data_IF_611482282352
#
_entry.id   IF_611482282352
#
_cell.length_a   1.000
_cell.length_b   1.000
_cell.length_c   1.000
_cell.angle_alpha   90.00
_cell.angle_beta   90.00
_cell.angle_gamma   90.00
#
_symmetry.space_group_name_H-M   'P 1'
#
loop_
_entity.id
_entity.type
_entity.pdbx_description
1 polymer ?
#
# COMPACT_ATOMS: atom_id res chain seq x y z
N UNK A 1 0.59 -19.02 39.68
CA UNK A 1 -0.21 -18.71 38.36
C UNK A 1 0.62 -17.69 37.77
N UNK A 2 0.80 -18.39 36.35
CA UNK A 2 1.30 -17.44 35.26
C UNK A 2 0.37 -16.30 35.22
N UNK A 3 1.15 -14.95 34.35
CA UNK A 3 -0.17 -14.33 34.12
C UNK A 3 -0.40 -14.73 32.82
N UNK A 4 -1.15 -14.26 31.68
CA UNK A 4 -1.32 -14.20 30.63
C UNK A 4 -0.49 -13.89 29.81
N UNK A 5 0.45 -14.40 29.31
CA UNK A 5 0.92 -13.57 28.55
C UNK A 5 0.14 -12.96 26.62
N UNK A 6 -0.26 -11.76 27.22
CA UNK A 6 -0.47 -11.14 26.18
C UNK A 6 0.05 -11.72 24.58
N UNK A 7 -0.74 -12.87 24.04
CA UNK A 7 -0.49 -13.21 22.89
C UNK A 7 -0.44 -11.51 21.97
N UNK A 8 1.12 -11.46 22.35
CA UNK A 8 1.20 -10.18 20.56
C UNK A 8 0.82 -11.05 19.02
N UNK A 9 -0.53 -11.01 18.92
CA UNK A 9 -1.01 -11.81 18.27
C UNK A 9 -1.14 -10.30 16.89
N UNK A 10 -0.16 -9.34 17.05
CA UNK A 10 -0.13 -8.54 16.19
C UNK A 10 0.18 -9.01 14.65
N UNK A 11 -0.75 -9.59 13.92
CA UNK A 11 -0.20 -10.11 12.17
C UNK A 11 0.53 -8.94 11.88
N UNK A 12 0.48 -7.98 12.16
CA UNK A 12 1.64 -6.64 11.49
C UNK A 12 2.77 -6.44 12.23
N UNK A 13 3.88 -6.62 11.44
CA UNK A 13 4.61 -6.00 12.13
C UNK A 13 5.48 -4.86 11.13
N UNK A 14 6.25 -3.79 11.18
CA UNK A 14 6.76 -2.62 10.19
C UNK A 14 7.35 -3.30 9.12
N UNK A 15 8.16 -4.53 8.91
CA UNK A 15 8.50 -5.15 8.25
C UNK A 15 7.15 -5.66 6.85
N UNK A 16 6.10 -5.89 7.80
CA UNK A 16 4.89 -6.47 6.37
C UNK A 16 4.09 -5.61 6.30
N UNK A 17 3.64 -4.29 6.89
CA UNK A 17 3.52 -3.11 6.58
C UNK A 17 3.95 -2.28 5.29
N UNK A 18 5.30 -2.13 5.28
CA UNK A 18 6.44 -1.74 4.88
C UNK A 18 6.02 -2.45 3.55
N UNK A 19 5.93 -3.64 3.79
CA UNK A 19 5.62 -4.84 2.55
C UNK A 19 4.49 -4.16 1.30
N UNK A 20 3.42 -4.63 2.62
CA UNK A 20 2.26 -3.89 1.63
C UNK A 20 2.31 -2.63 1.04
N UNK A 21 2.45 -1.51 1.45
CA UNK A 21 2.48 -0.59 1.11
C UNK A 21 3.12 -0.39 -0.12
N UNK A 22 4.80 -1.11 -0.53
CA UNK A 22 5.17 -0.50 -1.26
C UNK A 22 4.82 -1.97 -2.52
N UNK A 23 3.93 -2.90 -2.36
CA UNK A 23 2.89 -3.58 -2.85
C UNK A 23 2.09 -2.82 -3.67
N UNK A 24 1.20 -1.56 -3.16
CA UNK A 24 0.10 -1.57 -3.19
C UNK A 24 0.67 -0.13 -4.46
N UNK A 25 1.83 0.58 -3.86
CA UNK A 25 2.52 1.99 -4.49
C UNK A 25 3.01 1.17 -6.27
N UNK A 26 3.31 0.25 -6.61
CA UNK A 26 3.77 -0.51 -7.49
C UNK A 26 2.66 -0.75 -8.56
N UNK A 27 1.23 -1.32 -7.69
CA UNK A 27 0.09 -1.52 -8.15
C UNK A 27 -0.58 -0.19 -8.77
N UNK A 28 -0.80 0.99 -8.19
CA UNK A 28 -0.93 2.37 -8.67
C UNK A 28 -0.19 3.03 -9.66
N UNK A 29 1.24 3.17 -9.11
CA UNK A 29 2.50 3.21 -10.40
C UNK A 29 1.80 2.51 -12.09
N UNK A 30 1.39 1.46 -11.43
CA UNK A 30 0.98 0.34 -12.88
C UNK A 30 -0.26 0.68 -13.35
N UNK A 31 -1.35 1.28 -12.84
CA UNK A 31 -2.70 1.72 -13.00
C UNK A 31 -3.23 0.29 -12.47
N UNK A 32 -2.92 -0.68 -12.30
CA UNK A 32 -3.85 -1.66 -11.21
C UNK A 32 -5.02 -1.06 -10.58
N UNK A 33 -6.14 -2.56 -10.62
CA UNK A 33 -7.09 -1.75 -9.53
C UNK A 33 -6.84 -1.86 -8.18
N UNK A 34 -7.62 -1.33 -7.64
CA UNK A 34 -7.53 -0.90 -5.79
C UNK A 34 -7.96 -2.46 -5.63
N UNK A 35 -8.96 -2.98 -6.04
CA UNK A 35 -9.40 -4.15 -5.61
C UNK A 35 -8.59 -5.48 -5.73
N UNK A 36 -7.42 -5.14 -6.18
CA UNK A 36 -6.46 -6.22 -6.30
C UNK A 36 -5.65 -6.38 -4.62
N UNK A 37 -6.11 -5.80 -4.01
CA UNK A 37 -5.47 -5.78 -2.57
C UNK A 37 -5.89 -7.11 -2.04
N UNK A 38 -4.49 -7.66 -1.62
CA UNK A 38 -4.39 -9.22 -1.30
C UNK A 38 -4.81 -9.67 -0.08
N UNK A 39 -4.52 -8.30 0.99
CA UNK A 39 -4.52 -9.06 2.93
C UNK A 39 -5.68 -8.74 2.89
N UNK A 40 -6.24 -9.96 4.16
CA UNK A 40 -7.19 -9.95 4.71
C UNK A 40 -7.36 -9.35 6.08
N UNK A 41 -5.97 -8.59 6.67
CA UNK A 41 -6.06 -8.23 7.87
C UNK A 41 -5.76 -6.48 7.45
N UNK A 42 -6.92 -5.74 7.83
CA UNK A 42 -7.56 -4.68 7.72
C UNK A 42 -6.01 -3.46 7.85
N UNK A 43 -5.44 -3.61 8.71
CA UNK A 43 -4.05 -3.09 9.21
C UNK A 43 -3.09 -2.90 7.83
N UNK A 44 -2.79 -4.55 7.11
CA UNK A 44 -2.10 -4.48 6.05
C UNK A 44 -3.01 -4.17 4.97
N UNK A 45 -3.99 -3.82 4.97
CA UNK A 45 -4.86 -3.49 3.53
C UNK A 45 -4.79 -2.21 3.55
N UNK A 46 -4.97 -1.16 5.08
CA UNK A 46 -5.05 0.24 4.79
C UNK A 46 -3.26 0.61 4.63
N UNK A 47 -2.56 0.05 5.13
CA UNK A 47 -0.82 -0.11 4.28
C UNK A 47 -0.64 0.31 2.89
N UNK A 48 -1.24 -1.31 2.26
CA UNK A 48 -1.50 -1.35 0.66
C UNK A 48 -2.29 -0.38 -0.50
N UNK A 49 -3.27 -0.01 0.61
CA UNK A 49 -3.99 1.18 -0.50
C UNK A 49 -3.57 2.56 0.03
N UNK A 50 -2.64 2.90 1.31
CA UNK A 50 -2.33 4.52 1.05
C UNK A 50 -0.92 4.19 0.16
N UNK A 51 -0.46 3.13 -0.04
CA UNK A 51 0.61 2.79 -1.25
C UNK A 51 0.22 3.47 -2.56
N UNK A 52 -0.87 2.30 -2.64
CA UNK A 52 -1.90 2.13 -3.95
C UNK A 52 -2.52 3.89 -4.27
N UNK A 53 -2.89 4.84 -3.67
CA UNK A 53 -3.04 6.33 -3.49
C UNK A 53 -2.05 7.21 -3.61
N UNK A 54 -0.75 6.67 -3.42
CA UNK A 54 0.32 7.45 -3.38
C UNK A 54 0.90 7.17 -4.92
N UNK A 55 0.91 6.11 -5.57
CA UNK A 55 1.49 5.85 -6.63
C UNK A 55 0.52 5.99 -7.87
N UNK A 56 -0.29 5.86 -7.63
CA UNK A 56 -1.58 6.84 -8.82
C UNK A 56 -1.81 8.34 -8.71
N UNK A 57 -1.33 8.67 -7.57
CA UNK A 57 -0.93 10.52 -7.42
C UNK A 57 0.40 10.57 -8.42
N UNK A 58 1.64 9.66 -8.30
CA UNK A 58 2.65 10.11 -9.49
C UNK A 58 2.68 9.88 -10.73
N UNK A 59 1.87 8.65 -10.96
CA UNK A 59 1.73 7.90 -12.22
C UNK A 59 1.03 9.49 -12.95
N UNK A 60 -0.05 9.89 -12.23
CA UNK A 60 -1.13 11.31 -13.00
C UNK A 60 -0.08 12.84 -12.98
N UNK A 61 0.70 12.45 -12.16
CA UNK A 61 1.71 13.78 -11.79
C UNK A 61 2.47 13.69 -13.59
N UNK A 62 3.40 12.82 -13.55
CA UNK A 62 4.55 12.29 -14.17
C UNK A 62 3.38 12.13 -15.65
N UNK A 63 2.42 11.82 -16.32
CA UNK A 63 1.41 11.87 -17.00
C UNK A 63 1.40 12.99 -17.46
N UNK A 64 0.86 14.08 -16.78
CA UNK A 64 0.50 15.93 -16.43
C UNK A 64 1.72 16.14 -17.17
N UNK A 65 3.55 16.28 -16.45
CA UNK A 65 4.13 16.52 -16.67
C UNK A 65 4.28 16.14 -17.79
N UNK A 66 4.28 15.20 -18.37
CA UNK A 66 4.49 14.49 -20.33
C UNK A 66 4.04 15.56 -21.04
N UNK A 67 2.19 16.16 -20.80
CA UNK A 67 1.68 16.25 -21.44
C UNK A 67 2.02 17.83 -21.57
N UNK A 68 2.31 18.27 -20.95
CA UNK A 68 2.87 19.82 -21.20
C UNK A 68 4.13 19.76 -21.39
N UNK A 69 5.03 18.84 -21.70
CA UNK A 69 6.51 19.33 -22.42
C UNK A 69 6.07 18.88 -24.04
N UNK A 70 4.90 18.33 -24.52
CA UNK A 70 4.55 18.38 -26.25
C UNK A 70 4.55 19.50 -26.28
N UNK A 71 3.57 20.59 -25.84
CA UNK A 71 2.91 21.67 -26.21
C UNK A 71 4.03 22.64 -26.81
#
# INVERSE_FOLDING_TARGET
MTPPTLVDDRHWSLETLNKAYQQGYMAGLTGQPIDLQPYPADVLAAAWEAGWDDGQAQQQGALAERLQATG
#
